data_IF_880980000830
#
_entry.id   IF_880980000830
#
_cell.length_a   1.000
_cell.length_b   1.000
_cell.length_c   1.000
_cell.angle_alpha   90.00
_cell.angle_beta   90.00
_cell.angle_gamma   90.00
#
_symmetry.space_group_name_H-M   'P 1'
#
loop_
_entity.id
_entity.type
_entity.pdbx_description
1 polymer ?
#
# COMPACT_ATOMS: atom_id res chain seq x y z
N UNK A 1 5.86 6.52 10.75
CA UNK A 1 4.89 7.45 10.20
C UNK A 1 4.05 7.12 9.36
N UNK A 2 2.53 7.22 9.99
CA UNK A 2 1.35 6.80 9.18
C UNK A 2 1.63 6.69 7.81
N UNK A 3 0.78 5.76 6.83
CA UNK A 3 1.33 6.38 5.26
C UNK A 3 0.71 7.63 5.10
N UNK A 4 0.75 8.92 5.02
CA UNK A 4 0.37 9.89 4.49
C UNK A 4 -0.66 10.28 3.31
N UNK A 5 -0.81 9.41 3.17
CA UNK A 5 -2.00 9.35 1.50
C UNK A 5 -1.68 9.99 0.97
N UNK A 6 -0.56 10.22 0.49
CA UNK A 6 -0.31 11.10 -0.48
C UNK A 6 -0.39 10.82 -1.71
N UNK A 7 -0.26 9.50 -2.03
CA UNK A 7 -0.84 8.89 -3.58
C UNK A 7 -1.95 7.53 -3.20
N UNK A 8 -2.96 7.93 -4.18
CA UNK A 8 -3.91 7.16 -4.29
C UNK A 8 -3.86 5.45 -4.69
N UNK A 9 -3.16 5.26 -5.25
CA UNK A 9 -2.69 3.70 -5.89
C UNK A 9 -0.95 3.35 -5.51
N UNK A 10 -0.92 2.27 -5.20
CA UNK A 10 0.52 1.97 -5.37
C UNK A 10 1.36 2.44 -6.55
N UNK A 11 0.67 2.38 -7.68
CA UNK A 11 1.55 2.60 -8.85
C UNK A 11 1.31 3.95 -9.17
N UNK A 12 1.14 4.60 -8.63
CA UNK A 12 0.96 6.12 -8.72
C UNK A 12 2.40 6.85 -7.87
N UNK A 13 2.59 5.85 -6.74
CA UNK A 13 3.80 6.02 -6.10
C UNK A 13 5.15 5.21 -6.93
N UNK A 14 5.12 3.96 -7.92
CA UNK A 14 5.92 3.59 -8.45
C UNK A 14 6.27 4.47 -9.18
N UNK A 15 5.51 5.46 -9.82
CA UNK A 15 6.02 6.23 -11.37
C UNK A 15 5.93 7.49 -10.98
N UNK A 16 6.08 7.55 -9.46
CA UNK A 16 7.32 9.01 -9.09
C UNK A 16 8.59 9.04 -8.89
N UNK A 17 9.53 9.04 -10.49
CA UNK A 17 10.65 9.94 -10.02
C UNK A 17 11.50 10.62 -8.77
N UNK A 18 10.31 11.51 -8.38
CA UNK A 18 11.00 12.05 -7.36
C UNK A 18 11.80 11.43 -5.99
N UNK A 19 10.67 9.93 -6.08
CA UNK A 19 11.06 9.10 -4.90
C UNK A 19 11.96 7.70 -5.12
N UNK A 20 13.21 7.84 -4.18
CA UNK A 20 14.31 7.17 -4.43
C UNK A 20 13.23 5.57 -4.35
N UNK A 21 13.96 4.59 -4.98
CA UNK A 21 13.53 3.35 -5.03
C UNK A 21 13.57 2.68 -3.77
N UNK A 22 13.98 3.02 -2.49
CA UNK A 22 14.29 2.35 -1.02
C UNK A 22 13.31 3.02 -0.08
N UNK A 23 13.01 4.36 -0.80
CA UNK A 23 12.13 5.40 -0.03
C UNK A 23 10.75 4.39 -0.92
N UNK A 24 10.73 4.45 -2.06
CA UNK A 24 8.82 3.45 -2.50
C UNK A 24 9.03 2.43 -1.66
N UNK A 25 10.07 1.93 -1.29
CA UNK A 25 9.86 0.31 -0.75
C UNK A 25 9.72 0.77 0.51
N UNK A 26 9.81 1.18 1.44
CA UNK A 26 9.75 1.53 2.65
C UNK A 26 8.53 2.35 2.82
N UNK A 27 8.06 3.43 1.98
CA UNK A 27 6.33 3.49 1.64
C UNK A 27 5.56 2.53 2.01
N UNK A 28 5.66 1.27 0.50
CA UNK A 28 4.51 0.74 0.16
C UNK A 28 4.32 -0.54 1.29
N UNK A 29 5.89 -0.65 2.33
CA UNK A 29 6.08 -1.73 3.79
C UNK A 29 4.84 -0.81 4.18
N UNK A 30 4.80 0.38 4.79
CA UNK A 30 4.36 0.93 5.86
C UNK A 30 3.06 0.52 5.14
N UNK A 31 2.41 1.33 4.03
CA UNK A 31 1.20 0.62 3.54
C UNK A 31 -0.07 -0.07 3.66
N UNK A 32 1.13 -1.11 2.96
CA UNK A 32 1.02 -2.84 3.49
C UNK A 32 0.13 -2.63 4.53
N UNK A 33 0.96 -2.42 5.36
CA UNK A 33 1.36 -2.70 7.19
C UNK A 33 0.02 -2.30 7.97
N UNK A 34 -0.31 -1.16 7.25
CA UNK A 34 -1.70 -0.21 7.84
C UNK A 34 -2.94 -0.94 7.25
N UNK A 35 -2.82 -1.18 5.98
CA UNK A 35 -4.24 -1.87 5.52
C UNK A 35 -4.18 -3.42 6.08
N UNK A 36 -3.35 -3.97 6.42
CA UNK A 36 -3.64 -4.88 7.26
C UNK A 36 -4.11 -5.11 8.45
N UNK A 37 -3.41 -3.86 9.25
CA UNK A 37 -4.14 -3.91 10.62
C UNK A 37 -5.48 -3.07 10.94
N UNK A 38 -5.86 -2.59 9.48
CA UNK A 38 -6.94 -1.66 9.12
C UNK A 38 -8.30 -3.04 9.24
N UNK A 39 -7.86 -3.75 8.23
CA UNK A 39 -8.65 -5.07 8.04
C UNK A 39 -8.66 -5.49 9.25
N UNK A 40 -7.72 -6.10 10.08
CA UNK A 40 -7.73 -6.86 11.59
C UNK A 40 -8.78 -5.89 11.85
N UNK A 41 -9.09 -4.21 11.65
CA UNK A 41 -9.67 -3.93 13.13
C UNK A 41 -11.15 -3.81 12.55
N UNK A 42 -11.31 -4.14 11.10
CA UNK A 42 -12.87 -3.92 10.48
C UNK A 42 -13.72 -5.22 10.33
N UNK A 43 -12.63 -6.42 10.46
CA UNK A 43 -13.68 -7.46 10.84
C UNK A 43 -14.73 -7.98 11.24
N UNK A 44 -15.13 -7.24 12.27
CA UNK A 44 -17.07 -6.60 11.85
C UNK A 44 -17.55 -5.88 10.96
N UNK A 45 -17.78 -6.93 9.62
CA UNK A 45 -18.80 -6.73 9.32
C UNK A 45 -18.51 -5.78 7.58
N UNK A 46 -17.63 -5.94 7.10
CA UNK A 46 -17.11 -5.05 5.69
C UNK A 46 -16.51 -5.70 5.03
N UNK A 47 -16.37 -6.98 4.34
CA UNK A 47 -15.13 -7.25 3.44
C UNK A 47 -15.75 -6.74 2.18
N UNK A 48 -15.67 -5.66 1.80
CA UNK A 48 -15.46 -4.73 0.40
C UNK A 48 -14.14 -5.14 -0.29
N UNK A 49 -14.90 -5.89 -1.47
CA UNK A 49 -13.54 -6.32 -2.98
C UNK A 49 -12.42 -5.37 -2.67
N UNK A 50 -12.50 -4.23 -2.38
CA UNK A 50 -11.60 -3.16 -3.15
C UNK A 50 -10.70 -3.12 -1.78
N UNK A 51 -10.81 -3.57 -0.46
CA UNK A 51 -9.76 -3.77 0.69
C UNK A 51 -8.90 -4.61 -0.12
N UNK A 52 -8.83 -5.87 -0.86
CA UNK A 52 -8.34 -7.04 -0.98
C UNK A 52 -7.77 -6.78 -2.43
N UNK A 53 -8.13 -5.83 -3.13
CA UNK A 53 -7.65 -5.91 -4.41
C UNK A 53 -6.35 -4.39 -3.86
N UNK A 54 -6.57 -3.55 -3.21
CA UNK A 54 -5.75 -2.98 -2.85
C UNK A 54 -4.29 -3.38 -2.34
N UNK A 55 -4.36 -4.52 -1.12
CA UNK A 55 -3.55 -5.24 -0.64
C UNK A 55 -2.92 -5.90 -1.60
N UNK A 56 -3.41 -6.18 -2.70
CA UNK A 56 -2.57 -6.91 -3.92
C UNK A 56 -2.40 -6.02 -5.18
N UNK A 57 -2.37 -4.77 -4.84
CA UNK A 57 -1.58 -3.90 -5.84
C UNK A 57 -0.35 -3.59 -5.04
N UNK A 58 -0.43 -3.38 -3.43
CA UNK A 58 0.59 -3.05 -2.84
C UNK A 58 1.70 -4.03 -2.94
N UNK A 59 1.30 -5.47 -2.74
CA UNK A 59 2.27 -6.63 -2.63
C UNK A 59 3.12 -6.61 -4.21
N UNK A 60 2.29 -6.06 -5.67
CA UNK A 60 2.57 -6.55 -6.95
C UNK A 60 3.02 -5.50 -6.97
N UNK A 61 3.01 -3.98 -6.11
CA UNK A 61 4.65 -3.19 -6.67
C UNK A 61 5.61 -2.92 -5.96
N UNK A 62 5.26 -3.75 -4.82
CA UNK A 62 6.68 -4.03 -3.94
C UNK A 62 7.81 -5.00 -4.73
N UNK A 63 6.46 -6.14 -5.46
CA UNK A 63 7.50 -7.43 -6.49
C UNK A 63 8.15 -6.76 -7.49
N UNK A 64 7.50 -5.51 -8.09
CA UNK A 64 8.49 -4.77 -9.03
C UNK A 64 9.66 -3.93 -9.06
N UNK A 65 9.83 -3.65 -7.31
CA UNK A 65 10.55 -2.99 -7.11
C UNK A 65 11.65 -3.92 -6.17
N UNK A 66 11.54 -5.31 -6.57
CA UNK A 66 12.75 -6.19 -5.69
C UNK A 66 13.54 -6.88 -6.91
#
# INVERSE_FOLDING_TARGET
MPYFGKYETPDALLRDDTVSREEKITMLEQWRDDKKSYMRATDEGMEGEDRAEMLKQIKRALAELQ
#
